data_IF_422701394861
#
_entry.id   IF_422701394861
#
_cell.length_a   1.000
_cell.length_b   1.000
_cell.length_c   1.000
_cell.angle_alpha   90.00
_cell.angle_beta   90.00
_cell.angle_gamma   90.00
#
_symmetry.space_group_name_H-M   'P 1'
#
loop_
_entity.id
_entity.type
_entity.pdbx_description
1 polymer ?
#
# COMPACT_ATOMS: atom_id res chain seq x y z
N UNK A 1 -41.07 -19.30 6.66
CA UNK A 1 -40.95 -17.89 6.34
C UNK A 1 -42.03 -17.25 6.29
N UNK A 2 -42.18 -16.42 7.00
CA UNK A 2 -43.28 -15.52 6.76
C UNK A 2 -43.47 -13.95 6.19
N UNK A 3 -44.29 -13.66 5.33
CA UNK A 3 -44.59 -12.40 5.75
C UNK A 3 -44.41 -11.36 6.84
N UNK A 4 -44.01 -10.31 7.01
CA UNK A 4 -44.47 -9.64 8.43
C UNK A 4 -46.08 -8.96 8.51
N UNK A 5 -46.69 -8.87 9.73
CA UNK A 5 -47.78 -8.58 9.64
C UNK A 5 -48.11 -7.37 9.31
N UNK A 6 -47.46 -6.38 9.77
CA UNK A 6 -47.44 -4.82 8.59
C UNK A 6 -47.81 -5.51 6.97
N UNK A 7 -46.71 -5.92 6.11
CA UNK A 7 -47.05 -6.67 4.85
C UNK A 7 -48.52 -7.51 4.80
N UNK A 8 -48.71 -8.59 5.50
CA UNK A 8 -50.18 -9.19 5.30
C UNK A 8 -51.10 -8.00 5.15
N UNK A 9 -51.71 -6.85 6.44
CA UNK A 9 -52.57 -6.10 6.32
C UNK A 9 -52.44 -4.90 5.21
N UNK A 10 -50.91 -4.80 4.46
CA UNK A 10 -51.04 -3.27 3.44
C UNK A 10 -51.63 -4.34 2.14
N UNK A 11 -51.34 -6.03 1.83
CA UNK A 11 -51.47 -6.73 0.73
C UNK A 11 -52.75 -6.90 0.91
N UNK A 12 -53.87 -7.12 2.31
CA UNK A 12 -55.22 -7.34 2.56
C UNK A 12 -55.88 -5.93 2.18
N UNK A 13 -55.38 -4.62 2.15
CA UNK A 13 -56.02 -3.14 2.05
C UNK A 13 -56.21 -3.47 0.47
N UNK A 14 -54.98 -3.41 -0.53
CA UNK A 14 -54.81 -3.54 -1.76
C UNK A 14 -55.92 -4.46 -2.16
N UNK A 15 -56.35 -5.50 -1.96
CA UNK A 15 -56.98 -6.52 -2.68
C UNK A 15 -58.62 -6.38 -1.97
N UNK A 16 -58.96 -5.24 -1.13
CA UNK A 16 -60.42 -4.84 -0.74
C UNK A 16 -60.37 -3.37 -1.72
N UNK A 17 -59.92 -3.03 -2.65
CA UNK A 17 -59.61 -1.58 -3.56
C UNK A 17 -59.09 -0.50 -2.79
N UNK A 18 -58.24 -0.65 -2.11
CA UNK A 18 -57.81 0.82 -1.34
C UNK A 18 -56.16 1.27 -1.62
N UNK A 19 -56.23 2.24 -1.63
CA UNK A 19 -54.92 2.79 -2.33
C UNK A 19 -53.77 2.35 -1.57
N UNK A 20 -52.94 1.52 -2.34
CA UNK A 20 -51.27 1.46 -1.73
C UNK A 20 -50.55 2.36 -1.03
N UNK A 21 -50.61 2.41 0.77
CA UNK A 21 -49.35 2.90 1.25
C UNK A 21 -47.85 3.07 0.65
N UNK A 22 -48.02 2.69 -0.21
CA UNK A 22 -46.22 3.11 -0.80
C UNK A 22 -45.99 3.81 -1.88
N UNK A 23 -47.55 4.43 -2.01
CA UNK A 23 -47.83 5.53 -3.16
C UNK A 23 -47.47 7.02 -2.11
N UNK A 24 -48.07 6.75 -1.06
CA UNK A 24 -48.05 7.88 0.11
C UNK A 24 -46.97 7.74 0.63
N UNK A 25 -45.88 6.93 1.01
CA UNK A 25 -44.81 6.93 1.39
C UNK A 25 -44.11 8.48 0.69
N UNK A 26 -43.43 9.22 1.94
CA UNK A 26 -42.13 10.02 1.70
C UNK A 26 -40.92 9.64 1.20
N UNK A 27 -40.31 10.81 0.12
CA UNK A 27 -39.28 10.06 -0.62
C UNK A 27 -37.87 9.67 0.14
N UNK A 28 -38.39 10.24 1.05
CA UNK A 28 -37.01 9.63 2.23
C UNK A 28 -36.92 8.65 2.85
N UNK A 29 -38.26 7.79 2.49
CA UNK A 29 -38.30 6.12 2.90
C UNK A 29 -37.15 5.64 1.79
N UNK A 30 -36.83 6.00 0.58
CA UNK A 30 -36.11 5.24 -0.22
C UNK A 30 -34.81 5.58 -0.12
N UNK A 31 -34.70 7.04 0.15
CA UNK A 31 -33.17 7.24 0.48
C UNK A 31 -32.24 6.67 2.32
N UNK A 32 -31.00 6.61 1.61
CA UNK A 32 -30.10 6.06 3.20
C UNK A 32 -29.61 7.01 3.15
N UNK A 33 -30.02 7.40 4.49
CA UNK A 33 -30.23 8.25 5.51
C UNK A 33 -29.02 8.33 6.37
N UNK A 34 -28.47 7.55 6.18
CA UNK A 34 -27.45 7.21 6.96
C UNK A 34 -26.38 8.36 7.24
N UNK A 35 -25.40 8.59 8.45
CA UNK A 35 -24.26 9.32 8.43
C UNK A 35 -23.27 8.85 8.21
N UNK A 36 -22.44 8.54 6.68
CA UNK A 36 -21.11 8.10 7.06
C UNK A 36 -20.58 8.44 7.59
N UNK A 37 -19.46 7.61 8.10
CA UNK A 37 -18.69 7.67 8.84
C UNK A 37 -17.35 7.03 8.63
N UNK A 38 -16.22 7.85 8.43
CA UNK A 38 -14.53 7.25 8.01
C UNK A 38 -14.02 6.12 8.95
N UNK A 39 -13.26 6.05 8.28
CA UNK A 39 -12.44 4.63 8.95
C UNK A 39 -11.83 5.44 10.47
N UNK A 40 -11.87 4.45 11.63
CA UNK A 40 -11.40 5.09 12.71
C UNK A 40 -9.37 4.96 12.74
N UNK A 41 -8.86 5.02 13.45
CA UNK A 41 -7.34 5.80 13.58
C UNK A 41 -6.67 3.59 13.54
N UNK A 42 -7.31 2.93 14.23
CA UNK A 42 -7.47 1.78 14.30
C UNK A 42 -7.82 0.69 12.91
N UNK A 43 -8.77 1.16 12.60
CA UNK A 43 -9.13 0.72 11.21
C UNK A 43 -8.34 0.72 10.41
N UNK A 44 -7.58 1.95 10.44
CA UNK A 44 -6.81 2.44 9.06
C UNK A 44 -5.51 1.81 9.84
N UNK A 45 -4.62 1.75 10.79
CA UNK A 45 -3.32 1.32 11.64
C UNK A 45 -3.34 -0.29 11.24
N UNK A 46 -4.53 -1.24 11.02
CA UNK A 46 -4.42 -2.31 10.86
C UNK A 46 -4.95 -2.81 9.75
N UNK A 47 -5.22 -1.95 8.44
CA UNK A 47 -5.47 -2.18 7.24
C UNK A 47 -4.14 -2.65 6.40
N UNK A 48 -4.14 -3.91 6.05
CA UNK A 48 -3.40 -3.98 4.60
C UNK A 48 -4.35 -4.06 3.69
N UNK A 49 -3.76 -2.50 2.39
CA UNK A 49 -4.78 -2.27 1.66
C UNK A 49 -3.40 -2.84 0.50
N UNK A 50 -2.49 -2.81 0.60
CA UNK A 50 -0.74 -3.07 -0.42
C UNK A 50 -0.23 -4.22 -0.16
N UNK A 51 -0.66 -5.48 -0.45
CA UNK A 51 -0.38 -6.85 -0.04
C UNK A 51 0.77 -7.04 0.07
N UNK A 52 2.12 -6.37 -0.71
CA UNK A 52 3.30 -6.31 -1.38
C UNK A 52 4.33 -5.10 -0.39
N UNK A 53 4.18 -4.78 0.64
CA UNK A 53 4.71 -4.19 1.30
C UNK A 53 5.92 -4.10 2.18
N UNK A 54 5.47 -5.65 2.49
CA UNK A 54 6.76 -6.31 2.80
C UNK A 54 7.28 -7.38 2.02
N UNK A 55 8.54 -7.85 1.70
CA UNK A 55 8.72 -8.97 1.08
C UNK A 55 8.90 -10.19 1.99
N UNK A 56 8.19 -10.89 2.15
CA UNK A 56 7.64 -12.57 3.16
C UNK A 56 9.63 -12.79 3.37
N UNK A 57 10.45 -12.84 2.42
CA UNK A 57 11.89 -13.31 1.98
C UNK A 57 12.68 -11.89 1.94
N UNK A 58 13.59 -11.86 2.64
CA UNK A 58 14.39 -10.76 2.32
C UNK A 58 15.30 -11.30 1.22
N UNK A 59 14.86 -11.31 0.13
CA UNK A 59 15.67 -11.43 -1.17
C UNK A 59 16.89 -10.52 -1.02
N UNK A 60 17.93 -11.04 -0.92
CA UNK A 60 19.43 -10.82 -0.51
C UNK A 60 19.98 -9.83 -1.95
N UNK A 61 19.00 -8.38 -2.28
CA UNK A 61 19.83 -7.74 -3.21
C UNK A 61 20.68 -7.16 -2.77
N UNK A 62 21.91 -7.45 -3.16
CA UNK A 62 23.27 -6.27 -2.71
C UNK A 62 22.99 -5.30 -3.27
N UNK A 63 22.80 -3.85 -3.08
CA UNK A 63 22.62 -3.18 -4.26
C UNK A 63 24.70 -2.66 -4.16
N UNK A 64 24.73 -2.98 -5.67
CA UNK A 64 25.90 -2.96 -6.24
C UNK A 64 25.88 -1.21 -6.38
N UNK A 65 26.66 -0.86 -5.58
CA UNK A 65 27.41 1.15 -5.54
C UNK A 65 28.46 0.77 -6.60
N UNK A 66 28.40 0.78 -7.88
CA UNK A 66 28.89 0.84 -9.03
C UNK A 66 29.59 2.61 -9.24
N UNK A 67 30.88 2.55 -9.64
CA UNK A 67 31.35 3.71 -10.22
C UNK A 67 32.31 4.63 -9.59
N UNK A 68 32.64 4.60 -8.13
CA UNK A 68 33.74 5.50 -7.41
C UNK A 68 34.90 4.11 -7.54
N UNK A 69 35.08 3.65 -6.32
CA UNK A 69 35.89 2.21 -6.25
C UNK A 69 37.11 2.06 -7.11
N UNK A 70 36.19 1.49 -8.26
CA UNK A 70 37.57 0.93 -8.90
C UNK A 70 38.19 2.05 -9.80
N UNK A 71 37.83 2.91 -10.03
CA UNK A 71 38.51 3.86 -11.02
C UNK A 71 39.49 4.52 -10.08
N UNK A 72 39.46 4.80 -8.52
CA UNK A 72 40.10 5.23 -7.31
C UNK A 72 41.10 4.40 -7.53
N UNK A 73 41.26 2.65 -7.32
CA UNK A 73 42.10 1.80 -7.25
C UNK A 73 43.21 1.82 -8.34
N UNK A 74 42.77 2.19 -10.12
CA UNK A 74 43.25 1.80 -10.84
C UNK A 74 43.82 3.34 -11.32
N UNK A 75 43.81 4.59 -10.40
CA UNK A 75 44.84 5.36 -10.74
C UNK A 75 45.92 5.84 -9.45
N UNK A 76 45.57 4.87 -8.50
CA UNK A 76 46.41 4.77 -7.08
C UNK A 76 47.72 4.13 -7.69
N UNK A 77 47.10 2.74 -8.35
CA UNK A 77 48.26 1.78 -8.87
C UNK A 77 49.32 2.60 -10.23
N UNK A 78 49.04 3.97 -10.41
CA UNK A 78 49.72 4.04 -11.97
C UNK A 78 50.76 5.30 -10.78
N UNK A 79 50.23 6.13 -9.65
CA UNK A 79 50.78 7.04 -9.19
C UNK A 79 52.00 6.09 -8.48
N UNK A 80 51.96 4.90 -7.38
CA UNK A 80 52.57 4.08 -6.89
C UNK A 80 53.94 3.54 -7.99
N UNK A 81 53.69 3.60 -9.23
CA UNK A 81 54.94 2.96 -10.36
C UNK A 81 55.33 4.65 -10.86
N UNK A 82 54.76 5.57 -10.60
CA UNK A 82 55.47 6.96 -11.03
C UNK A 82 56.39 6.99 -10.01
N UNK A 83 56.15 7.00 -8.84
CA UNK A 83 56.82 7.26 -7.58
C UNK A 83 57.90 6.48 -7.30
N UNK A 84 57.79 5.31 -7.99
CA UNK A 84 58.51 4.30 -7.60
C UNK A 84 60.21 4.19 -8.66
N UNK A 85 59.17 4.98 -9.72
CA UNK A 85 60.63 5.48 -11.62
C UNK A 85 61.17 6.82 -10.68
N UNK A 86 60.78 7.72 -10.00
CA UNK A 86 61.57 8.83 -9.61
C UNK A 86 62.76 9.01 -8.64
N UNK A 87 61.72 7.65 -8.05
CA UNK A 87 62.41 7.31 -6.51
C UNK A 87 63.09 6.16 -6.66
N UNK A 88 64.27 5.01 -7.09
CA UNK A 88 64.36 4.20 -6.69
C UNK A 88 65.18 3.81 -5.15
N UNK A 89 64.29 3.12 -4.91
CA UNK A 89 64.95 2.64 -3.30
C UNK A 89 66.49 2.42 -3.59
N UNK A 90 67.48 3.02 -2.85
CA UNK A 90 68.73 2.30 -3.16
C UNK A 90 69.46 1.27 -2.09
N UNK A 91 69.33 -0.01 -2.53
CA UNK A 91 69.76 -1.03 -1.86
C UNK A 91 70.62 -0.72 -0.80
N UNK A 92 70.46 -1.16 0.68
CA UNK A 92 70.94 -0.61 1.76
C UNK A 92 71.46 -2.40 1.94
N UNK A 93 72.56 -2.89 1.94
CA UNK A 93 73.18 -3.90 2.08
C UNK A 93 73.61 -3.67 4.00
N UNK A 94 73.21 -4.35 4.49
CA UNK A 94 74.33 -4.84 5.82
C UNK A 94 74.29 -6.59 5.85
#
# INVERSE_FOLDING_TARGET
MGKSNARKKREKRIREGRPDPVNSRSPFARLDLRTKMTKTKKDILYQNKHKNRNPKQRENDSFYYGTVSSALSALNSQLSIFQSSIYPQKLVDY
#
